data_IF_348742752747
#
_entry.id   IF_348742752747
#
_cell.length_a   1.000
_cell.length_b   1.000
_cell.length_c   1.000
_cell.angle_alpha   90.00
_cell.angle_beta   90.00
_cell.angle_gamma   90.00
#
_symmetry.space_group_name_H-M   'P 1'
#
loop_
_entity.id
_entity.type
_entity.pdbx_description
1 polymer ?
#
# COMPACT_ATOMS: atom_id res chain seq x y z
N UNK A 1 12.05 -31.75 -0.89
CA UNK A 1 11.18 -32.15 0.22
C UNK A 1 12.54 -32.18 1.95
N UNK A 2 12.01 -31.32 2.21
CA UNK A 2 13.11 -30.89 3.66
C UNK A 2 12.54 -31.07 4.78
N UNK A 3 12.73 -32.07 5.32
CA UNK A 3 12.76 -32.57 7.13
C UNK A 3 12.96 -31.43 8.11
N UNK A 4 13.25 -30.29 7.78
CA UNK A 4 14.60 -29.71 8.77
C UNK A 4 14.32 -30.37 10.29
N UNK A 5 12.93 -30.09 10.78
CA UNK A 5 12.30 -30.27 12.24
C UNK A 5 13.14 -31.52 12.47
N UNK A 6 12.58 -32.80 11.78
CA UNK A 6 13.54 -33.94 11.82
C UNK A 6 14.51 -33.93 11.99
N UNK A 7 15.49 -33.35 11.15
CA UNK A 7 16.78 -33.39 11.44
C UNK A 7 17.66 -32.78 12.23
N UNK A 8 17.13 -31.50 12.80
CA UNK A 8 17.30 -30.67 13.81
C UNK A 8 16.94 -31.74 15.63
N UNK A 9 15.87 -32.78 15.21
CA UNK A 9 15.24 -33.07 16.55
C UNK A 9 16.28 -34.13 16.59
N UNK A 10 16.58 -34.92 15.43
CA UNK A 10 17.80 -36.09 15.82
C UNK A 10 19.07 -35.65 16.10
N UNK A 11 19.55 -34.73 15.93
CA UNK A 11 21.17 -34.65 16.17
C UNK A 11 20.88 -33.66 17.72
N UNK A 12 19.58 -33.08 18.14
CA UNK A 12 19.64 -32.76 19.76
C UNK A 12 19.20 -33.40 20.23
N UNK A 13 18.50 -34.44 19.69
CA UNK A 13 18.27 -36.01 20.61
C UNK A 13 19.71 -36.33 20.86
N UNK A 14 20.29 -36.57 19.96
CA UNK A 14 21.43 -37.41 20.10
C UNK A 14 22.36 -36.87 21.04
N UNK A 15 22.76 -35.28 21.20
CA UNK A 15 23.28 -34.79 21.68
C UNK A 15 23.27 -34.77 23.19
N UNK A 16 21.83 -35.16 23.91
CA UNK A 16 21.21 -35.26 24.57
C UNK A 16 21.31 -36.41 25.70
N UNK A 17 20.67 -37.43 24.79
CA UNK A 17 20.57 -38.86 25.20
C UNK A 17 21.19 -39.84 24.13
N UNK A 18 22.07 -39.94 23.39
CA UNK A 18 22.61 -40.05 22.55
C UNK A 18 21.64 -41.09 21.26
N UNK A 19 21.80 -42.55 21.22
CA UNK A 19 20.69 -42.96 20.53
C UNK A 19 19.28 -43.24 20.97
N UNK A 20 18.78 -43.56 21.97
CA UNK A 20 17.73 -43.78 22.18
C UNK A 20 16.87 -42.35 22.42
N UNK A 21 17.95 -40.78 22.51
CA UNK A 21 17.61 -39.38 22.23
C UNK A 21 17.27 -39.21 20.97
N UNK A 22 17.87 -39.72 19.89
CA UNK A 22 17.84 -39.24 18.31
C UNK A 22 16.40 -40.10 18.01
N UNK A 23 16.25 -40.94 18.85
CA UNK A 23 15.20 -41.70 17.87
C UNK A 23 13.72 -41.09 18.29
N UNK A 24 13.89 -40.34 20.03
CA UNK A 24 12.88 -39.48 20.39
C UNK A 24 12.55 -38.38 19.61
N UNK A 25 13.79 -37.39 19.75
CA UNK A 25 13.89 -36.44 19.33
C UNK A 25 13.63 -36.25 17.56
N UNK A 26 13.89 -37.17 16.73
CA UNK A 26 13.56 -37.55 15.25
C UNK A 26 11.72 -37.51 15.47
N UNK A 27 11.13 -38.23 16.49
CA UNK A 27 10.03 -38.71 15.96
C UNK A 27 9.25 -37.16 16.38
N UNK A 28 9.32 -36.54 17.57
CA UNK A 28 9.25 -35.13 17.74
C UNK A 28 9.57 -33.89 16.64
N UNK A 29 10.70 -34.18 16.27
CA UNK A 29 10.72 -33.81 15.13
C UNK A 29 9.60 -33.65 13.79
N UNK A 30 9.20 -34.87 13.36
CA UNK A 30 8.27 -35.40 12.62
C UNK A 30 7.18 -34.74 12.59
N UNK A 31 6.88 -34.71 14.07
CA UNK A 31 5.25 -34.54 14.18
C UNK A 31 5.62 -32.76 14.24
N UNK A 32 7.02 -31.82 14.42
CA UNK A 32 6.93 -30.92 14.65
C UNK A 32 6.89 -30.61 12.75
N UNK A 33 7.91 -30.94 11.90
CA UNK A 33 7.48 -30.96 10.54
C UNK A 33 6.11 -31.06 10.23
N UNK A 34 5.12 -32.20 10.69
CA UNK A 34 3.86 -32.44 10.24
C UNK A 34 3.04 -30.91 10.11
N UNK A 35 3.03 -30.57 11.75
CA UNK A 35 2.17 -29.05 11.99
C UNK A 35 2.76 -27.64 11.20
N UNK A 36 4.32 -27.66 11.04
CA UNK A 36 4.93 -26.59 10.59
C UNK A 36 4.63 -26.54 8.93
N UNK A 37 4.68 -27.73 8.22
CA UNK A 37 4.16 -27.73 6.99
C UNK A 37 2.89 -27.64 6.70
N UNK A 38 1.99 -26.81 7.61
CA UNK A 38 0.77 -25.87 7.29
C UNK A 38 1.27 -24.50 7.20
N UNK A 39 2.00 -24.32 8.30
CA UNK A 39 2.80 -22.79 8.29
C UNK A 39 4.40 -22.78 8.03
N UNK A 40 4.17 -22.37 6.44
CA UNK A 40 5.71 -22.78 5.84
C UNK A 40 6.95 -22.34 6.87
N UNK A 41 7.98 -23.46 6.91
CA UNK A 41 9.59 -23.24 7.52
C UNK A 41 9.83 -21.78 7.04
N UNK A 42 9.94 -21.62 5.63
CA UNK A 42 10.43 -20.55 5.86
C UNK A 42 10.01 -18.83 6.25
N UNK A 43 8.72 -18.97 6.74
CA UNK A 43 8.45 -17.65 7.44
C UNK A 43 9.03 -18.00 8.99
N UNK A 44 9.21 -18.92 9.51
CA UNK A 44 9.63 -18.82 10.96
C UNK A 44 11.89 -18.94 10.29
N UNK A 45 11.69 -19.58 9.40
CA UNK A 45 13.49 -18.85 8.92
C UNK A 45 13.37 -17.41 9.10
N UNK A 46 13.04 -16.75 8.31
CA UNK A 46 12.33 -15.57 8.43
C UNK A 46 12.70 -14.76 9.69
N UNK A 47 11.32 -14.65 10.35
CA UNK A 47 11.46 -14.50 11.54
C UNK A 47 12.40 -14.77 12.60
N UNK A 48 13.27 -15.91 12.73
CA UNK A 48 14.48 -16.17 13.39
C UNK A 48 15.55 -15.26 12.64
N UNK A 49 15.71 -14.83 10.97
CA UNK A 49 17.02 -14.14 10.59
C UNK A 49 16.91 -12.34 10.68
N UNK A 50 15.63 -12.16 11.82
CA UNK A 50 16.10 -10.82 12.28
C UNK A 50 15.25 -9.49 11.11
N UNK A 51 15.29 -9.79 9.40
CA UNK A 51 14.95 -9.14 8.84
C UNK A 51 13.36 -8.66 8.64
N UNK A 52 13.00 -8.29 9.78
CA UNK A 52 11.27 -7.06 9.75
C UNK A 52 11.19 -7.11 8.35
N UNK A 53 10.20 -7.74 8.20
CA UNK A 53 9.86 -7.40 6.67
C UNK A 53 9.15 -6.09 6.74
N UNK A 54 9.28 -4.93 6.17
CA UNK A 54 8.79 -3.07 5.60
C UNK A 54 7.00 -4.39 5.29
N UNK A 55 6.12 -4.02 6.28
CA UNK A 55 4.57 -4.14 5.86
C UNK A 55 4.42 -2.98 4.64
N UNK A 56 3.41 -3.61 3.74
CA UNK A 56 2.96 -3.10 2.60
C UNK A 56 2.58 -1.41 2.54
N UNK A 57 1.82 -1.46 3.95
CA UNK A 57 1.34 -0.24 4.15
C UNK A 57 2.13 0.70 4.73
N UNK A 58 3.30 0.23 5.58
CA UNK A 58 4.34 1.20 5.75
C UNK A 58 5.14 1.44 4.56
N UNK A 59 5.93 0.63 3.44
CA UNK A 59 6.09 0.57 2.65
C UNK A 59 5.35 1.90 1.54
N UNK A 60 3.91 1.51 1.68
CA UNK A 60 3.33 2.53 0.77
C UNK A 60 3.08 3.85 0.96
N UNK A 61 3.49 4.22 2.62
CA UNK A 61 3.29 5.68 3.14
C UNK A 61 4.94 6.10 2.90
N UNK A 62 5.76 4.91 2.83
CA UNK A 62 7.08 5.60 2.82
C UNK A 62 7.50 6.13 1.21
N UNK A 63 6.76 5.34 0.40
CA UNK A 63 6.97 6.03 -1.31
C UNK A 63 6.39 7.18 -1.85
N UNK A 64 5.25 6.91 -0.84
CA UNK A 64 3.80 8.72 -1.02
C UNK A 64 4.80 9.87 -0.57
N UNK A 65 5.17 9.49 0.66
CA UNK A 65 5.84 10.68 1.45
C UNK A 65 7.39 10.55 0.51
N UNK A 66 7.59 10.23 -0.30
CA UNK A 66 9.08 10.41 -0.86
C UNK A 66 8.69 10.96 -2.11
N UNK A 67 6.98 10.38 -2.59
CA UNK A 67 7.07 11.85 -4.25
C UNK A 67 6.68 12.71 -3.93
N UNK A 68 5.82 12.82 -2.79
CA UNK A 68 4.90 14.28 -2.07
C UNK A 68 5.75 15.03 -2.03
N UNK A 69 7.33 14.85 -1.28
CA UNK A 69 8.18 15.64 -1.36
C UNK A 69 9.56 16.07 -2.58
N UNK A 70 9.00 15.13 -3.58
CA UNK A 70 9.86 15.37 -4.41
C UNK A 70 10.26 17.19 -5.33
N UNK A 71 8.93 17.63 -5.25
CA UNK A 71 8.75 18.80 -5.80
C UNK A 71 9.33 19.99 -4.71
N UNK A 72 10.07 19.62 -3.60
CA UNK A 72 10.92 20.56 -2.31
C UNK A 72 9.53 20.64 -1.19
N UNK A 73 8.41 20.51 -1.81
CA UNK A 73 7.39 21.23 0.04
C UNK A 73 6.60 19.95 -0.83
N UNK A 74 5.98 19.53 0.28
CA UNK A 74 4.72 18.92 0.33
C UNK A 74 3.25 19.94 0.41
N UNK A 75 2.39 19.48 -0.49
CA UNK A 75 1.32 20.55 -0.98
C UNK A 75 0.08 20.13 -0.22
N UNK A 76 -0.90 20.61 -0.07
CA UNK A 76 -2.21 20.20 1.04
C UNK A 76 -2.77 18.98 0.14
N UNK A 77 -2.81 19.39 -1.42
CA UNK A 77 -3.31 18.38 -1.98
C UNK A 77 -2.52 17.19 -1.76
N UNK A 78 -1.21 16.82 -1.59
CA UNK A 78 -0.44 15.66 -1.53
C UNK A 78 -1.26 15.08 0.16
N UNK A 79 -1.44 15.68 1.18
CA UNK A 79 -1.82 15.71 2.29
C UNK A 79 -2.71 14.91 2.50
N UNK A 80 -4.23 15.46 1.56
CA UNK A 80 -5.91 15.30 1.09
C UNK A 80 -5.67 14.00 0.14
N UNK A 81 -4.57 13.70 -0.80
CA UNK A 81 -4.50 12.04 -1.54
C UNK A 81 -4.14 11.54 -0.59
N UNK A 82 -2.97 11.57 0.67
CA UNK A 82 -2.58 10.35 1.66
C UNK A 82 -3.59 9.91 2.57
N UNK A 83 -4.05 11.26 2.98
CA UNK A 83 -5.56 10.46 3.76
C UNK A 83 -6.83 9.50 2.60
N UNK A 84 -6.71 9.64 1.58
CA UNK A 84 -7.66 9.26 0.66
C UNK A 84 -7.05 7.69 0.66
N UNK A 85 -5.90 7.49 0.41
CA UNK A 85 -5.11 6.18 0.72
C UNK A 85 -5.53 5.42 1.91
N UNK A 86 -5.27 6.30 3.29
CA UNK A 86 -5.44 5.80 4.49
C UNK A 86 -6.88 5.49 4.19
N UNK A 87 -8.11 6.15 3.95
CA UNK A 87 -9.66 5.57 3.76
C UNK A 87 -9.74 4.47 3.18
N UNK A 88 -9.08 4.34 1.80
CA UNK A 88 -9.50 3.00 0.72
C UNK A 88 -8.67 2.13 1.26
N UNK A 89 -7.44 1.87 2.30
CA UNK A 89 -7.10 0.76 2.95
C UNK A 89 -8.10 0.17 4.40
N UNK A 90 -9.13 1.37 5.12
CA UNK A 90 -9.79 0.81 5.86
C UNK A 90 -8.77 0.87 7.10
N UNK A 91 -8.17 2.06 7.48
CA UNK A 91 -6.82 1.97 8.54
C UNK A 91 -7.95 2.69 9.59
N UNK A 92 -7.55 1.87 10.75
CA UNK A 92 -8.49 2.16 12.26
C UNK A 92 -7.05 3.40 12.23
N UNK A 93 -7.28 4.26 13.15
CA UNK A 93 -6.83 5.19 14.46
C UNK A 93 -5.42 5.14 14.13
N UNK A 94 -4.83 3.69 15.10
CA UNK A 94 -3.35 3.13 15.28
C UNK A 94 -2.97 3.03 13.95
N UNK A 95 -3.19 2.75 12.63
CA UNK A 95 -2.93 2.45 11.46
C UNK A 95 -3.10 3.65 10.79
N UNK A 96 -3.62 4.31 11.13
CA UNK A 96 -3.36 6.17 10.45
C UNK A 96 -2.28 6.97 10.98
N UNK A 97 -2.38 6.79 12.40
CA UNK A 97 -0.60 7.40 13.14
C UNK A 97 0.54 6.30 12.59
N UNK A 98 0.67 5.22 12.17
CA UNK A 98 1.97 4.62 11.92
C UNK A 98 1.99 4.83 10.00
N UNK A 99 1.07 5.35 9.43
CA UNK A 99 0.74 5.44 8.07
C UNK A 99 1.25 6.90 7.88
N UNK A 100 0.83 8.26 8.98
CA UNK A 100 1.67 9.49 8.89
C UNK A 100 2.61 9.49 9.37
N UNK A 101 3.54 8.77 9.97
CA UNK A 101 4.72 8.20 10.53
C UNK A 101 5.78 8.12 9.22
N UNK A 102 5.09 6.85 8.92
CA UNK A 102 6.39 6.21 7.77
C UNK A 102 6.18 7.17 6.77
N UNK A 103 4.90 8.31 6.46
CA UNK A 103 5.04 8.93 5.57
C UNK A 103 6.18 10.27 5.97
N UNK A 104 5.81 10.61 6.98
CA UNK A 104 7.03 11.42 7.28
C UNK A 104 8.43 10.87 7.17
N UNK A 105 9.07 10.17 7.30
CA UNK A 105 9.95 9.37 7.42
C UNK A 105 10.33 9.50 5.67
N UNK A 106 9.28 8.74 5.01
CA UNK A 106 9.51 8.51 3.38
C UNK A 106 9.77 9.89 2.62
N UNK A 107 9.47 10.98 3.14
CA UNK A 107 9.87 12.34 2.59
C UNK A 107 11.35 12.36 2.25
N UNK A 108 11.71 11.67 2.92
CA UNK A 108 13.48 11.96 3.26
C UNK A 108 14.15 10.47 2.00
N UNK A 109 13.42 9.82 1.66
CA UNK A 109 14.18 8.44 1.38
C UNK A 109 14.59 7.56 2.73
N UNK A 110 16.04 6.51 2.69
CA UNK A 110 16.32 6.19 3.34
C UNK A 110 16.39 4.37 3.42
N UNK A 111 17.45 3.62 4.33
CA UNK A 111 17.60 2.91 3.58
C UNK A 111 16.40 1.68 3.98
N UNK A 112 15.09 1.82 5.05
CA UNK A 112 13.99 1.28 5.37
C UNK A 112 12.67 1.06 4.11
N UNK A 113 13.45 2.62 2.66
CA UNK A 113 12.20 2.57 1.79
C UNK A 113 13.04 1.23 1.04
N UNK A 114 14.13 1.55 0.92
CA UNK A 114 15.30 1.19 -0.27
C UNK A 114 15.15 -0.78 0.23
N UNK A 115 15.41 -0.84 1.34
CA UNK A 115 14.92 -2.55 2.02
C UNK A 115 13.03 -3.00 0.95
N UNK A 116 12.14 -2.29 1.85
CA UNK A 116 11.13 -2.23 1.11
C UNK A 116 10.71 -2.58 -0.23
N UNK A 117 11.18 -1.79 -0.89
CA UNK A 117 11.87 -2.00 -2.41
C UNK A 117 12.16 -3.58 -2.99
N UNK A 118 13.36 -3.24 -2.47
CA UNK A 118 13.98 -4.86 -2.46
C UNK A 118 13.31 -5.81 -2.15
N UNK A 119 12.23 -5.87 -1.26
CA UNK A 119 11.16 -6.86 -0.43
C UNK A 119 10.59 -7.30 -1.49
N UNK A 120 9.99 -6.33 -2.45
CA UNK A 120 9.09 -6.36 -2.91
C UNK A 120 9.32 -7.48 -5.06
N UNK A 121 10.54 -7.50 -5.08
CA UNK A 121 11.15 -8.28 -5.96
C UNK A 121 10.73 -9.69 -6.15
N UNK A 122 9.66 -9.90 -6.99
CA UNK A 122 9.27 -10.68 -7.75
C UNK A 122 7.52 -11.35 -7.28
N UNK A 123 7.02 -10.62 -6.39
CA UNK A 123 5.60 -10.47 -6.10
C UNK A 123 4.75 -9.37 -7.03
N UNK A 124 4.67 -9.67 -8.02
CA UNK A 124 4.14 -8.88 -8.85
C UNK A 124 2.34 -8.42 -8.20
N UNK A 125 0.92 -9.28 -7.95
CA UNK A 125 -0.16 -8.76 -7.69
C UNK A 125 0.22 -7.33 -6.74
N UNK A 126 0.67 -7.42 -6.00
CA UNK A 126 1.10 -6.41 -5.03
C UNK A 126 2.03 -5.03 -5.26
N UNK A 127 2.48 -4.47 -6.05
CA UNK A 127 3.60 -3.91 -6.67
C UNK A 127 2.55 -2.82 -7.24
N UNK A 128 1.82 -3.55 -8.19
CA UNK A 128 0.38 -2.75 -8.98
C UNK A 128 -0.02 -1.70 -8.57
N UNK A 129 -0.37 -1.86 -7.08
CA UNK A 129 -1.19 -1.35 -6.31
C UNK A 129 -0.66 -0.09 -5.39
N UNK A 130 1.12 -0.16 -5.19
CA UNK A 130 1.90 0.73 -4.71
C UNK A 130 1.77 1.80 -5.52
N UNK A 131 2.23 1.31 -7.00
CA UNK A 131 2.64 2.30 -8.23
C UNK A 131 1.52 3.47 -8.50
N UNK A 132 0.65 2.52 -8.65
CA UNK A 132 -1.17 3.67 -8.73
C UNK A 132 -1.21 4.27 -7.97
N UNK A 133 -1.05 4.28 -6.42
CA UNK A 133 -0.87 5.00 -5.41
C UNK A 133 -0.04 5.70 -5.81
N UNK A 134 1.10 5.75 -6.20
CA UNK A 134 2.73 6.59 -6.19
C UNK A 134 2.14 7.37 -7.31
N UNK A 135 1.14 7.43 -8.72
CA UNK A 135 0.71 7.89 -9.37
C UNK A 135 -0.22 9.04 -9.25
N UNK A 136 -1.70 8.57 -8.10
CA UNK A 136 -2.41 9.45 -7.67
C UNK A 136 -1.72 10.11 -7.00
N UNK A 137 -0.72 9.99 -6.59
CA UNK A 137 0.11 11.09 -5.40
C UNK A 137 0.54 11.73 -6.30
N UNK A 138 1.24 11.69 -7.26
CA UNK A 138 2.36 12.32 -8.02
C UNK A 138 1.55 13.74 -8.93
N UNK A 139 -0.37 12.81 -9.25
CA UNK A 139 -1.14 14.10 -9.69
C UNK A 139 -1.95 14.95 -8.84
N UNK A 140 -1.74 14.54 -7.73
CA UNK A 140 -2.60 15.48 -6.82
C UNK A 140 -2.18 16.77 -6.26
N UNK A 141 -0.99 16.63 -7.11
CA UNK A 141 -0.71 18.48 -7.13
C UNK A 141 -0.49 19.13 -8.36
N UNK A 142 -1.63 18.36 -9.32
CA UNK A 142 -1.31 18.70 -11.24
C UNK A 142 -0.43 17.94 -11.46
N UNK A 143 -0.31 18.11 -13.14
CA UNK A 143 0.41 17.54 -13.54
C UNK A 143 2.10 16.48 -13.20
N UNK A 144 2.42 15.37 -13.22
CA UNK A 144 3.68 14.95 -12.43
C UNK A 144 4.99 15.66 -12.97
N UNK A 145 5.97 15.96 -12.57
CA UNK A 145 7.11 16.77 -12.59
C UNK A 145 7.56 15.48 -13.05
N UNK A 146 8.71 15.69 -13.96
CA UNK A 146 9.91 14.86 -14.72
C UNK A 146 10.72 14.19 -12.90
N UNK A 147 11.03 14.87 -11.75
CA UNK A 147 11.85 14.11 -11.12
C UNK A 147 10.58 13.03 -9.88
N UNK A 148 9.23 13.27 -10.02
CA UNK A 148 8.08 12.25 -9.72
C UNK A 148 8.13 10.77 -10.23
N UNK A 149 8.25 11.24 -12.09
CA UNK A 149 7.70 10.20 -12.93
C UNK A 149 9.21 9.41 -12.87
N UNK A 150 10.61 9.79 -12.66
CA UNK A 150 11.76 9.19 -12.71
C UNK A 150 11.67 8.04 -11.35
N UNK A 151 11.09 8.78 -10.30
CA UNK A 151 11.19 7.98 -8.75
C UNK A 151 10.10 6.64 -8.81
N UNK A 152 8.47 6.56 -9.95
CA UNK A 152 8.13 5.83 -10.36
C UNK A 152 8.52 4.75 -10.91
N UNK A 153 8.63 5.22 -12.32
CA UNK A 153 9.30 4.52 -13.12
C UNK A 153 10.69 3.42 -12.23
N UNK A 154 11.64 4.33 -11.33
CA UNK A 154 12.80 3.80 -10.85
C UNK A 154 12.15 2.10 -10.04
N UNK A 155 11.06 2.95 -9.39
CA UNK A 155 10.70 1.64 -8.68
C UNK A 155 9.84 0.54 -9.31
N UNK A 156 9.43 0.50 -10.33
CA UNK A 156 8.88 -0.58 -11.08
C UNK A 156 9.62 -0.72 -12.05
N UNK A 157 10.82 -0.50 -12.39
CA UNK A 157 12.08 -1.35 -12.50
C UNK A 157 12.73 -2.55 -11.74
N UNK A 158 12.72 -1.76 -10.08
CA UNK A 158 13.19 -2.91 -9.27
C UNK A 158 12.27 -3.44 -8.51
N UNK A 159 10.61 -3.37 -9.28
CA UNK A 159 9.83 -4.51 -8.65
C UNK A 159 9.65 -5.62 -9.93
N UNK A 160 10.78 -5.32 -11.15
CA UNK A 160 10.93 -6.22 -12.75
C UNK A 160 9.76 -5.89 -13.12
N UNK A 161 8.90 -4.31 -13.16
CA UNK A 161 7.59 -3.96 -14.28
C UNK A 161 8.73 -3.71 -14.89
N UNK A 162 8.20 -3.96 -16.75
CA UNK A 162 8.50 -2.88 -18.02
C UNK A 162 7.72 -1.31 -17.70
N UNK A 163 8.66 -0.37 -18.19
CA UNK A 163 8.62 0.52 -17.85
C UNK A 163 6.99 1.06 -18.95
N UNK A 164 6.75 0.35 -20.06
CA UNK A 164 5.28 0.71 -20.48
C UNK A 164 3.93 0.04 -19.54
N UNK A 165 4.39 -1.01 -18.31
CA UNK A 165 3.69 -1.03 -18.00
C UNK A 165 3.25 -0.16 -16.55
N UNK A 166 4.36 -0.11 -16.37
CA UNK A 166 4.65 1.22 -15.58
C UNK A 166 3.67 2.52 -15.37
N UNK A 167 3.62 2.72 -16.62
CA UNK A 167 3.10 4.17 -17.38
C UNK A 167 2.15 3.65 -17.70
N UNK A 168 1.55 2.49 -17.94
CA UNK A 168 -0.31 2.54 -18.35
C UNK A 168 -0.79 2.69 -17.17
N UNK A 169 -0.12 2.00 -15.48
CA UNK A 169 -0.42 2.54 -14.56
C UNK A 169 -0.97 4.16 -14.09
N UNK A 170 -0.17 5.29 -14.72
CA UNK A 170 -0.90 6.27 -14.80
C UNK A 170 -1.96 6.35 -15.26
N UNK A 171 -2.39 6.29 -16.72
CA UNK A 171 -3.97 6.93 -17.44
C UNK A 171 -4.94 6.55 -16.29
N UNK A 172 -4.65 5.58 -15.55
CA UNK A 172 -6.09 5.59 -14.71
C UNK A 172 -5.66 6.34 -13.20
N UNK A 173 -4.96 7.31 -12.73
CA UNK A 173 -4.88 7.87 -12.31
C UNK A 173 -4.82 9.74 -12.49
N UNK A 174 -4.71 9.79 -13.92
CA UNK A 174 -4.97 11.29 -14.83
C UNK A 174 -6.70 11.10 -15.05
N UNK A 175 -6.96 9.67 -15.12
CA UNK A 175 -8.51 10.04 -15.33
C UNK A 175 -9.54 10.89 -14.51
N UNK A 176 -8.79 10.43 -13.17
CA UNK A 176 -9.66 10.79 -11.74
C UNK A 176 -9.67 11.72 -11.38
N UNK A 177 -8.95 13.01 -11.86
CA UNK A 177 -8.55 14.23 -11.84
C UNK A 177 -8.76 15.02 -13.59
N UNK A 178 -9.12 14.35 -14.69
CA UNK A 178 -9.80 15.03 -15.56
C UNK A 178 -10.83 16.43 -14.95
N UNK A 179 -10.72 17.27 -14.91
CA UNK A 179 -12.14 18.61 -14.02
C UNK A 179 -13.07 17.73 -14.98
N UNK A 180 -14.22 17.46 -14.51
CA UNK A 180 -15.26 16.81 -14.86
C UNK A 180 -15.86 18.10 -15.82
N UNK A 181 -16.55 17.68 -16.82
CA UNK A 181 -16.69 18.62 -18.24
C UNK A 181 -17.86 19.35 -17.10
N UNK A 182 -17.58 20.60 -18.09
CA UNK A 182 -18.95 21.79 -17.37
C UNK A 182 -20.65 20.99 -17.24
N UNK A 183 -20.76 19.94 -18.10
CA UNK A 183 -21.77 19.54 -18.40
C UNK A 183 -22.08 18.09 -17.00
N UNK A 184 -20.80 17.55 -16.67
CA UNK A 184 -20.75 16.60 -15.43
C UNK A 184 -20.78 17.05 -14.46
N UNK A 185 -20.02 18.62 -14.35
CA UNK A 185 -19.71 18.95 -12.94
C UNK A 185 -21.44 19.36 -12.34
N UNK A 186 -22.20 19.82 -13.26
CA UNK A 186 -23.25 20.42 -13.03
C UNK A 186 -24.48 19.26 -12.78
N UNK A 187 -24.28 18.38 -13.59
CA UNK A 187 -25.24 17.14 -12.83
C UNK A 187 -24.79 16.35 -11.75
N UNK A 188 -23.03 17.23 -11.50
CA UNK A 188 -22.85 16.41 -9.44
C UNK A 188 -23.53 16.94 -9.19
N UNK A 189 -23.48 18.21 -9.61
CA UNK A 189 -24.54 19.49 -8.42
C UNK A 189 -25.67 19.19 -8.11
N UNK A 190 -27.00 18.92 -9.28
CA UNK A 190 -27.66 18.32 -9.54
C UNK A 190 -27.91 17.07 -8.31
N UNK A 191 -27.27 15.79 -8.48
CA UNK A 191 -27.52 15.03 -8.16
C UNK A 191 -26.82 15.28 -6.48
N UNK A 192 -26.06 16.33 -6.74
CA UNK A 192 -26.21 16.60 -4.48
C UNK A 192 -27.49 17.16 -4.04
N UNK A 193 -28.20 17.88 -4.73
CA UNK A 193 -29.06 18.83 -4.29
C UNK A 193 -30.69 17.46 -4.33
N UNK A 194 -30.41 16.30 -4.91
CA UNK A 194 -31.27 15.61 -5.17
C UNK A 194 -32.51 15.46 -6.24
N UNK A 195 -31.99 16.48 -7.49
CA UNK A 195 -32.75 16.69 -8.23
C UNK A 195 -31.63 16.35 -9.67
N UNK A 196 -32.92 16.29 -10.26
CA UNK A 196 -32.51 15.80 -11.88
C UNK A 196 -32.16 16.66 -13.15
N UNK A 197 -31.75 16.89 -14.12
CA UNK A 197 -31.36 17.69 -15.22
C UNK A 197 -32.37 18.52 -15.60
N UNK A 198 -34.10 17.42 -16.19
CA UNK A 198 -34.75 17.98 -16.64
C UNK A 198 -35.64 18.79 -15.06
N UNK A 199 -35.12 18.82 -14.14
CA UNK A 199 -36.40 19.29 -13.47
C UNK A 199 -36.35 20.76 -12.48
N UNK A 200 -37.72 21.86 -12.75
CA UNK A 200 -37.72 22.71 -12.93
C UNK A 200 -37.01 23.40 -12.19
N UNK A 201 -36.96 24.82 -12.42
CA UNK A 201 -35.92 25.78 -11.60
C UNK A 201 -36.51 26.28 -9.99
N UNK A 202 -38.09 25.93 -9.81
CA UNK A 202 -38.30 26.13 -8.77
C UNK A 202 -37.64 24.96 -7.53
N UNK A 203 -37.85 24.14 -8.64
CA UNK A 203 -37.71 22.47 -7.74
C UNK A 203 -36.17 22.28 -6.97
N UNK A 204 -35.34 22.75 -7.90
CA UNK A 204 -33.58 22.92 -7.52
C UNK A 204 -33.57 24.13 -6.50
N UNK A 205 -33.98 25.28 -6.45
CA UNK A 205 -34.12 26.64 -5.64
C UNK A 205 -34.33 25.65 -4.57
N UNK A 206 -36.01 25.19 -4.50
CA UNK A 206 -36.42 24.29 -3.28
C UNK A 206 -35.34 23.69 -2.60
N UNK A 207 -34.81 22.68 -3.48
CA UNK A 207 -33.64 21.69 -3.00
C UNK A 207 -32.66 22.40 -2.16
N UNK A 208 -32.15 23.38 -2.78
CA UNK A 208 -31.67 24.16 -2.46
C UNK A 208 -31.30 24.76 -1.09
N UNK A 209 -32.25 25.44 -0.98
CA UNK A 209 -33.15 26.00 0.44
C UNK A 209 -33.06 25.01 1.29
N UNK A 210 -33.60 23.69 1.05
CA UNK A 210 -33.89 22.96 2.23
C UNK A 210 -32.29 22.04 2.99
N UNK A 211 -31.45 22.07 1.91
CA UNK A 211 -29.68 21.62 2.08
C UNK A 211 -29.36 22.74 2.75
N UNK A 212 -29.45 24.11 3.02
CA UNK A 212 -28.59 25.07 3.85
C UNK A 212 -29.40 25.27 4.58
N UNK A 213 -30.71 25.17 5.20
CA UNK A 213 -31.61 25.12 6.09
C UNK A 213 -30.88 23.93 7.12
N UNK A 214 -30.73 22.68 6.55
CA UNK A 214 -30.48 21.70 7.54
C UNK A 214 -28.86 21.79 7.55
N UNK A 215 -27.98 21.69 7.26
CA UNK A 215 -26.22 22.08 7.39
C UNK A 215 -25.42 23.82 7.10
N UNK A 216 -26.75 24.48 7.85
CA UNK A 216 -26.17 25.68 7.89
C UNK A 216 -26.15 25.81 9.45
N UNK A 217 -25.18 26.30 9.59
CA UNK A 217 -24.90 26.49 11.22
C UNK A 217 -25.10 27.49 11.96
#
# INVERSE_FOLDING_TARGET
MFWPGTLIGIVAGWALASIPGAMLGGLLGQVLDRRLRRRSWRELIDELRGGARVPEEELLFLLLGRVAKSRGRVQDAHIQQARAEMLRLGLDEAGRLRAIDAFNRGKHGGPRLEEGVQQCRGLRPSVDGLLQACWRMAWAAGAPSAAEKALILRWGESFGLPRATVLSLAAGAEALRAPPSRAESYRQALRLLGVEDDSPVEEIKRAYRRLISQHHP
#
